data_IF_669346305962
#
_entry.id   IF_669346305962
#
_cell.length_a   1.000
_cell.length_b   1.000
_cell.length_c   1.000
_cell.angle_alpha   90.00
_cell.angle_beta   90.00
_cell.angle_gamma   90.00
#
_symmetry.space_group_name_H-M   'P 1'
#
loop_
_entity.id
_entity.type
_entity.pdbx_description
1 polymer ?
#
# COMPACT_ATOMS: atom_id res chain seq x y z
N UNK A 1 -41.89 -3.60 7.35
CA UNK A 1 -40.93 -2.68 6.68
C UNK A 1 -39.94 -3.49 5.57
N UNK A 2 -40.53 -3.69 4.03
CA UNK A 2 -40.06 -4.53 3.41
C UNK A 2 -38.90 -3.67 2.25
N UNK A 3 -37.63 -3.73 2.80
CA UNK A 3 -36.72 -3.01 1.89
C UNK A 3 -36.58 -3.38 0.26
N UNK A 4 -36.96 -2.84 -0.47
CA UNK A 4 -36.74 -2.73 -2.03
C UNK A 4 -35.56 -2.49 -2.17
N UNK A 5 -34.78 -3.29 -2.60
CA UNK A 5 -33.37 -2.90 -2.78
C UNK A 5 -33.32 -2.27 -4.91
N UNK A 6 -33.42 -1.42 -4.66
CA UNK A 6 -33.02 -0.80 -5.52
C UNK A 6 -31.99 -1.23 -6.82
N UNK A 7 -31.65 -1.76 -7.90
CA UNK A 7 -31.00 -1.99 -8.55
C UNK A 7 -31.14 -1.15 -9.49
N UNK A 8 -30.11 -0.46 -10.40
CA UNK A 8 -29.80 0.01 -11.65
C UNK A 8 -29.73 -0.80 -12.83
N UNK A 9 -30.79 -0.88 -14.36
CA UNK A 9 -30.96 -1.32 -14.98
C UNK A 9 -30.19 -0.74 -15.82
N UNK A 10 -29.18 -1.70 -16.82
CA UNK A 10 -28.79 -0.81 -17.93
C UNK A 10 -28.68 -2.29 -19.08
N UNK A 11 -28.57 -1.67 -20.09
CA UNK A 11 -28.93 -2.78 -21.26
C UNK A 11 -29.25 -4.15 -20.81
N UNK A 12 -30.04 -4.60 -20.40
CA UNK A 12 -30.35 -5.73 -19.73
C UNK A 12 -29.95 -6.05 -18.66
N UNK A 13 -29.07 -5.19 -17.97
CA UNK A 13 -27.97 -5.56 -16.76
C UNK A 13 -28.40 -5.38 -15.38
N UNK A 14 -29.23 -5.89 -14.88
CA UNK A 14 -29.57 -5.69 -13.35
C UNK A 14 -27.85 -5.82 -12.19
N UNK A 15 -27.69 -4.43 -11.97
CA UNK A 15 -26.35 -3.93 -11.34
C UNK A 15 -27.26 -3.83 -9.56
N UNK A 16 -26.85 -4.66 -8.57
CA UNK A 16 -27.07 -4.66 -7.60
C UNK A 16 -26.23 -3.79 -6.90
N UNK A 17 -26.87 -2.37 -6.36
CA UNK A 17 -26.47 -1.36 -5.31
C UNK A 17 -25.63 -1.88 -4.47
N UNK A 18 -24.71 -1.77 -4.35
CA UNK A 18 -23.79 -2.16 -2.83
C UNK A 18 -24.42 -0.97 -1.40
N UNK A 19 -24.91 -1.75 -0.37
CA UNK A 19 -24.91 -1.06 0.35
C UNK A 19 -23.55 0.08 0.74
N UNK A 20 -24.11 1.14 1.41
CA UNK A 20 -23.10 2.17 1.74
C UNK A 20 -21.94 2.43 2.42
N UNK A 21 -22.42 1.24 3.58
CA UNK A 21 -21.19 0.17 4.00
C UNK A 21 -19.86 -0.04 3.48
N UNK A 22 -20.29 -1.10 2.52
CA UNK A 22 -19.22 -1.18 1.43
C UNK A 22 -17.79 -0.73 0.54
N UNK A 23 -19.36 0.08 0.28
CA UNK A 23 -18.42 1.59 -0.42
C UNK A 23 -17.35 2.18 0.15
N UNK A 24 -17.65 2.51 1.16
CA UNK A 24 -17.15 3.24 2.37
C UNK A 24 -15.63 2.63 2.95
N UNK A 25 -16.03 1.54 3.35
CA UNK A 25 -14.91 0.18 3.81
C UNK A 25 -13.62 -0.06 2.52
N UNK A 26 -14.43 0.01 1.63
CA UNK A 26 -13.69 -0.42 0.35
C UNK A 26 -12.85 0.84 0.11
N UNK A 27 -13.03 2.25 -0.22
CA UNK A 27 -12.38 2.94 -0.09
C UNK A 27 -11.08 3.22 0.84
N UNK A 28 -11.62 2.98 2.03
CA UNK A 28 -11.07 3.27 2.92
C UNK A 28 -10.03 2.27 3.00
N UNK A 29 -10.14 0.79 2.81
CA UNK A 29 -8.88 0.07 2.68
C UNK A 29 -8.01 0.10 1.25
N UNK A 30 -8.73 0.25 0.42
CA UNK A 30 -7.56 0.71 -0.66
C UNK A 30 -7.03 1.85 -0.43
N UNK A 31 -7.60 3.15 0.21
CA UNK A 31 -6.25 4.36 0.45
C UNK A 31 -5.48 4.10 1.80
N UNK A 32 -5.63 3.15 2.68
CA UNK A 32 -4.72 2.35 3.69
C UNK A 32 -3.38 1.58 2.77
N UNK A 33 -3.68 0.70 2.02
CA UNK A 33 -2.94 0.01 1.09
C UNK A 33 -2.04 1.13 0.72
N UNK A 34 -2.54 2.17 -0.33
CA UNK A 34 -1.68 2.38 -0.99
C UNK A 34 -0.60 3.70 -0.01
N UNK A 35 -1.28 4.44 0.93
CA UNK A 35 -0.97 5.23 2.18
C UNK A 35 0.72 4.33 2.69
N UNK A 36 0.57 3.24 2.77
CA UNK A 36 1.16 1.71 3.43
C UNK A 36 2.22 1.56 2.34
N UNK A 37 1.83 1.89 0.88
CA UNK A 37 2.97 1.24 -0.24
C UNK A 37 3.78 2.43 -0.22
N UNK A 38 3.20 3.97 0.13
CA UNK A 38 3.67 4.83 -0.38
C UNK A 38 4.84 5.28 0.56
N UNK A 39 4.46 5.28 2.17
CA UNK A 39 5.03 4.95 3.01
C UNK A 39 5.97 3.89 3.79
N UNK A 40 6.10 3.04 3.04
CA UNK A 40 7.27 2.01 2.58
C UNK A 40 8.21 2.09 2.38
N UNK A 41 8.28 2.88 0.60
CA UNK A 41 8.68 3.29 -0.46
C UNK A 41 9.54 4.83 0.13
N UNK A 42 8.77 5.37 0.88
CA UNK A 42 9.84 6.50 1.82
C UNK A 42 10.64 5.63 2.63
N UNK A 43 10.45 5.23 3.55
CA UNK A 43 11.06 4.61 4.89
C UNK A 43 12.26 3.69 4.13
N UNK A 44 12.18 2.39 2.83
CA UNK A 44 12.77 1.85 2.51
C UNK A 44 13.47 2.30 0.89
N UNK A 45 13.16 3.51 0.58
CA UNK A 45 13.54 3.92 -0.25
C UNK A 45 15.13 4.06 -1.00
N UNK A 46 16.09 3.84 0.10
CA UNK A 46 17.44 3.72 -0.30
C UNK A 46 18.10 2.57 -0.61
N UNK A 47 17.63 1.60 0.00
CA UNK A 47 17.33 0.00 0.17
C UNK A 47 16.58 -0.39 -1.03
N UNK A 48 15.46 -0.22 -2.09
CA UNK A 48 14.77 -0.88 -2.75
C UNK A 48 15.25 0.06 -3.76
N UNK A 49 15.84 1.15 -4.18
CA UNK A 49 16.64 2.12 -5.04
C UNK A 49 18.14 1.97 -5.03
N UNK A 50 18.48 0.67 -4.17
CA UNK A 50 20.11 0.23 -4.30
C UNK A 50 21.25 1.33 -4.27
N UNK A 51 20.58 2.40 -3.92
CA UNK A 51 21.50 3.56 -3.01
C UNK A 51 22.51 3.21 -1.94
N UNK A 52 22.13 1.97 -1.09
CA UNK A 52 23.06 1.64 -0.35
C UNK A 52 22.54 0.19 0.17
N UNK A 53 23.67 -0.29 0.38
CA UNK A 53 23.73 -2.09 0.35
C UNK A 53 23.47 -2.53 2.12
N UNK A 54 23.17 -3.36 2.34
CA UNK A 54 22.56 -3.63 3.82
C UNK A 54 24.05 -3.77 4.68
N UNK A 55 25.17 -4.24 3.50
CA UNK A 55 26.62 -4.30 4.09
C UNK A 55 27.72 -3.12 4.21
N UNK A 56 26.74 -1.76 3.54
CA UNK A 56 28.13 -0.97 3.95
C UNK A 56 28.18 -0.58 5.29
N UNK A 57 27.96 -1.17 6.17
CA UNK A 57 27.97 -0.67 8.01
C UNK A 57 29.23 -1.08 8.18
N UNK A 58 29.85 -2.28 7.43
CA UNK A 58 30.77 -3.19 8.34
C UNK A 58 32.01 -3.96 7.38
N UNK A 59 33.21 -3.12 7.45
CA UNK A 59 34.48 -3.03 6.81
C UNK A 59 35.52 -1.96 6.65
N UNK A 60 35.19 -1.47 7.79
CA UNK A 60 36.90 -0.52 7.92
C UNK A 60 37.56 -0.94 9.12
N UNK A 61 37.69 -1.84 9.47
CA UNK A 61 39.01 -2.02 10.72
C UNK A 61 39.90 -2.93 9.68
N UNK A 62 40.32 -2.17 9.13
CA UNK A 62 41.64 -2.82 8.20
C UNK A 62 42.72 -2.08 9.64
N UNK A 63 43.89 -3.08 10.02
CA UNK A 63 44.62 -2.85 10.47
C UNK A 63 46.07 -2.07 10.38
N UNK A 64 46.67 -1.52 11.36
CA UNK A 64 47.97 -1.06 11.43
C UNK A 64 48.58 -0.08 10.32
N UNK A 65 49.83 0.71 10.95
CA UNK A 65 50.84 0.84 11.49
C UNK A 65 51.25 2.15 12.06
N UNK A 66 52.15 2.02 13.19
CA UNK A 66 52.30 3.04 13.81
C UNK A 66 53.78 3.10 13.12
N UNK A 67 54.42 4.47 13.00
CA UNK A 67 55.61 4.78 12.38
C UNK A 67 55.87 6.04 12.58
#
# INVERSE_FOLDING_TARGET
>A
MGGGGGGITYKGVTVHTPKTWHTVAGKGLCGVMWFWILYRAKQDGPVVMGWRHPWDGHGDHGHEDHH
#
